data_IF_615102859488
#
_entry.id   IF_615102859488
#
_cell.length_a   1.000
_cell.length_b   1.000
_cell.length_c   1.000
_cell.angle_alpha   90.00
_cell.angle_beta   90.00
_cell.angle_gamma   90.00
#
_symmetry.space_group_name_H-M   'P 1'
#
loop_
_entity.id
_entity.type
_entity.pdbx_description
1 polymer ?
#
# COMPACT_ATOMS: atom_id res chain seq x y z
N UNK A 1 -2.78 -6.67 -11.36
CA UNK A 1 -1.74 -5.66 -11.81
C UNK A 1 -1.47 -4.25 -11.54
N UNK A 2 -2.93 -3.99 -11.92
CA UNK A 2 -3.55 -2.69 -12.52
C UNK A 2 -3.50 -1.97 -10.95
N UNK A 3 -3.98 -2.56 -10.01
CA UNK A 3 -4.20 -2.30 -8.25
C UNK A 3 -3.07 -1.99 -7.87
N UNK A 4 -2.64 -3.18 -7.86
CA UNK A 4 -0.59 -2.40 -7.33
C UNK A 4 -0.18 -1.33 -8.07
N UNK A 5 -0.28 -1.58 -9.29
CA UNK A 5 0.54 -0.38 -9.91
C UNK A 5 -0.07 1.08 -9.24
N UNK A 6 -1.65 0.94 -8.64
CA UNK A 6 -2.52 2.10 -8.56
C UNK A 6 -1.80 2.47 -6.74
N UNK A 7 -1.80 1.08 -6.32
CA UNK A 7 -1.28 1.40 -4.94
C UNK A 7 0.23 1.59 -4.03
N UNK A 8 0.92 1.70 -5.33
CA UNK A 8 2.68 1.87 -5.35
C UNK A 8 2.59 3.63 -5.58
N UNK A 9 1.57 3.70 -7.03
CA UNK A 9 1.36 5.24 -6.97
C UNK A 9 1.25 5.83 -5.64
N UNK A 10 -0.21 5.61 -4.91
CA UNK A 10 -0.35 5.77 -3.85
C UNK A 10 0.78 6.17 -2.53
N UNK A 11 1.33 5.07 -2.58
CA UNK A 11 2.19 4.58 -1.56
C UNK A 11 3.71 6.16 -1.35
N UNK A 12 4.08 5.99 -2.94
CA UNK A 12 4.92 6.64 -3.50
C UNK A 12 4.52 8.82 -3.57
N UNK A 13 2.95 8.88 -3.38
CA UNK A 13 2.48 9.89 -3.07
C UNK A 13 2.59 10.66 -1.75
N UNK A 14 2.14 9.51 -1.04
CA UNK A 14 2.12 9.73 0.30
C UNK A 14 3.69 9.89 0.97
N UNK A 15 4.88 8.65 0.13
CA UNK A 15 5.96 8.94 0.62
C UNK A 15 6.40 10.45 0.37
N UNK A 16 6.50 11.20 -0.31
CA UNK A 16 6.93 12.33 -1.06
C UNK A 16 6.30 13.31 -0.34
N UNK A 17 4.76 13.21 0.45
CA UNK A 17 4.00 14.14 1.42
C UNK A 17 4.83 13.68 2.46
N UNK A 18 5.77 12.87 3.08
CA UNK A 18 6.35 12.92 4.51
C UNK A 18 5.18 12.52 5.55
N UNK A 19 3.77 12.16 5.39
CA UNK A 19 2.96 11.94 6.01
C UNK A 19 3.31 9.93 6.51
N UNK A 20 3.91 9.87 7.57
CA UNK A 20 4.02 8.17 7.94
C UNK A 20 2.65 8.08 8.77
N UNK A 21 1.79 9.15 9.26
CA UNK A 21 0.08 8.46 10.18
C UNK A 21 -0.63 8.15 8.55
N UNK A 22 -0.81 8.69 7.30
CA UNK A 22 -1.04 8.42 6.32
C UNK A 22 -0.90 7.16 5.68
N UNK A 23 0.15 6.36 5.52
CA UNK A 23 0.92 5.38 4.69
C UNK A 23 -0.21 4.23 5.70
N UNK A 24 0.13 4.44 7.09
CA UNK A 24 -0.74 3.63 8.26
C UNK A 24 -2.42 3.29 8.03
N UNK A 25 -2.43 4.30 7.92
CA UNK A 25 -4.12 5.05 7.40
C UNK A 25 -4.85 3.77 6.36
N UNK A 26 -3.85 4.14 4.93
CA UNK A 26 -4.30 3.65 4.22
C UNK A 26 -4.06 1.97 3.95
N UNK A 27 -3.14 2.09 4.34
CA UNK A 27 -3.09 0.20 4.64
C UNK A 27 -3.97 -0.74 5.13
N UNK A 28 -4.58 -0.13 6.62
CA UNK A 28 -5.50 -0.49 6.99
C UNK A 28 -6.68 -0.44 6.54
N UNK A 29 -7.29 0.67 5.37
CA UNK A 29 -8.10 0.70 4.22
C UNK A 29 -8.24 -0.35 3.30
N UNK A 30 -6.84 -0.63 2.65
CA UNK A 30 -6.38 -1.90 1.82
C UNK A 30 -7.07 -3.12 2.91
N UNK A 31 -6.19 -3.53 4.28
CA UNK A 31 -7.16 -4.43 4.63
C UNK A 31 -8.14 -4.75 4.62
N UNK A 32 -8.84 -3.80 5.18
CA UNK A 32 -10.46 -3.77 5.64
C UNK A 32 -11.26 -4.11 4.42
N UNK A 33 -10.78 -3.75 3.43
CA UNK A 33 -11.37 -3.56 2.24
C UNK A 33 -11.45 -5.36 1.84
N UNK A 34 -9.88 -5.58 2.22
CA UNK A 34 -9.61 -7.08 1.17
C UNK A 34 -10.35 -7.95 1.77
N UNK A 35 -10.36 -7.76 4.06
CA UNK A 35 -11.27 -8.50 4.30
C UNK A 35 -13.04 -8.56 4.18
N UNK A 36 -13.42 -7.76 3.64
CA UNK A 36 -14.66 -7.41 3.33
C UNK A 36 -15.16 -7.98 2.54
N UNK A 37 -14.14 -8.48 1.11
CA UNK A 37 -14.39 -8.90 -0.05
C UNK A 37 -13.99 -10.33 0.08
N UNK A 38 -13.28 -10.79 1.10
CA UNK A 38 -13.31 -12.24 1.22
C UNK A 38 -14.47 -12.88 2.49
N UNK A 39 -14.82 -11.65 3.36
CA UNK A 39 -16.31 -12.58 4.13
C UNK A 39 -17.12 -12.27 3.31
N UNK A 40 -17.82 -11.22 2.34
CA UNK A 40 -18.50 -11.39 0.96
C UNK A 40 -18.71 -12.95 0.04
N UNK A 41 -17.28 -13.13 -0.08
CA UNK A 41 -17.07 -14.48 -1.10
C UNK A 41 -17.10 -15.59 -0.39
N UNK A 42 -16.64 -15.75 0.89
CA UNK A 42 -17.02 -17.04 1.87
C UNK A 42 -15.76 -18.11 1.50
N UNK A 43 -15.11 -17.78 1.04
CA UNK A 43 -13.45 -18.07 0.14
C UNK A 43 -12.28 -17.55 1.20
N UNK A 44 -12.30 -17.40 2.12
CA UNK A 44 -10.75 -17.74 2.87
C UNK A 44 -9.54 -18.09 2.18
N UNK A 45 -9.00 -17.84 0.96
CA UNK A 45 -8.14 -18.74 0.15
C UNK A 45 -6.52 -18.05 0.49
N UNK A 46 -5.74 -18.82 0.30
CA UNK A 46 -3.91 -18.88 0.47
C UNK A 46 -3.43 -17.77 -0.64
N UNK A 47 -4.45 -17.97 -1.91
CA UNK A 47 -4.33 -17.02 -3.01
C UNK A 47 -5.17 -15.80 -2.84
N UNK A 48 -5.88 -15.49 -2.19
CA UNK A 48 -6.60 -14.12 -1.58
C UNK A 48 -5.26 -13.53 -0.50
N UNK A 49 -4.62 -14.43 0.44
CA UNK A 49 -3.92 -13.90 1.62
C UNK A 49 -2.36 -13.43 0.80
N UNK A 50 -2.20 -14.02 -0.36
CA UNK A 50 -0.87 -13.72 -1.30
C UNK A 50 -1.41 -12.69 -2.21
N UNK A 51 -2.51 -12.49 -2.62
CA UNK A 51 -2.80 -11.34 -3.26
C UNK A 51 -2.93 -9.39 -1.80
N UNK A 52 -3.63 -10.40 -1.65
CA UNK A 52 -3.20 -8.98 0.07
C UNK A 52 -2.25 -8.63 0.07
N UNK A 53 -1.26 -9.65 0.73
CA UNK A 53 0.12 -9.28 0.47
C UNK A 53 0.83 -8.83 -0.22
N UNK A 54 0.53 -9.00 -1.59
CA UNK A 54 0.99 -8.29 -2.79
C UNK A 54 0.38 -7.13 -2.40
N UNK A 55 -0.30 -6.92 -2.31
CA UNK A 55 -1.16 -5.43 -2.54
C UNK A 55 -0.57 -4.34 -1.12
N UNK A 56 -0.13 -5.03 0.07
CA UNK A 56 0.18 -4.11 0.94
C UNK A 56 1.98 -3.69 0.58
N UNK A 57 2.24 -4.82 -0.15
CA UNK A 57 3.82 -4.70 -0.55
C UNK A 57 4.14 -3.98 -1.31
N UNK A 58 3.15 -3.87 -2.45
CA UNK A 58 3.34 -2.71 -3.46
C UNK A 58 3.25 -1.18 -2.65
N UNK A 59 2.05 -1.24 -1.77
CA UNK A 59 1.90 0.03 -1.48
C UNK A 59 3.12 0.77 -0.78
N UNK A 60 3.45 -0.43 0.06
CA UNK A 60 4.82 0.08 1.06
C UNK A 60 6.06 0.03 0.39
N UNK A 61 6.22 -0.40 -0.90
CA UNK A 61 7.20 -0.19 -1.45
C UNK A 61 7.08 1.25 -2.32
N UNK A 62 5.56 1.84 -2.77
CA UNK A 62 5.86 2.93 -2.96
C UNK A 62 6.19 3.60 -2.49
N UNK A 63 5.69 4.05 -0.77
CA UNK A 63 5.43 4.68 0.22
C UNK A 63 7.62 4.90 0.44
N UNK A 64 7.80 3.64 0.55
CA UNK A 64 9.57 3.80 0.66
C UNK A 64 10.03 4.42 -0.48
N UNK A 65 9.90 4.13 -1.65
CA UNK A 65 10.63 5.10 -3.16
C UNK A 65 10.22 6.67 -2.56
N UNK A 66 9.42 6.74 -2.12
CA UNK A 66 8.77 8.51 -2.05
C UNK A 66 9.09 8.75 -1.38
N UNK A 67 9.75 8.34 -0.28
CA UNK A 67 10.59 8.90 1.52
C UNK A 67 11.76 8.66 0.85
N UNK A 68 12.57 7.69 0.47
CA UNK A 68 13.74 7.73 -0.31
C UNK A 68 14.44 9.09 -1.05
N UNK A 69 13.34 9.59 -2.03
CA UNK A 69 13.61 10.28 -3.17
C UNK A 69 13.39 11.89 -2.39
N UNK A 70 12.01 12.20 -1.54
CA UNK A 70 11.91 13.45 -0.55
C UNK A 70 13.50 13.79 0.25
N UNK A 71 14.25 12.27 0.85
CA UNK A 71 14.86 12.71 2.04
C UNK A 71 16.28 13.10 0.89
N UNK A 72 16.50 12.99 -0.60
CA UNK A 72 17.65 12.98 -0.98
C UNK A 72 17.69 14.36 -1.88
N UNK A 73 16.00 14.95 -1.87
CA UNK A 73 15.74 15.97 -2.54
C UNK A 73 15.96 17.30 -1.50
N UNK A 74 16.06 16.90 0.11
CA UNK A 74 16.31 17.81 1.54
C UNK A 74 17.85 17.72 1.61
N UNK A 75 18.25 16.72 1.23
CA UNK A 75 20.10 17.15 1.67
C UNK A 75 20.79 18.35 0.78
N UNK A 76 21.01 18.92 1.47
CA UNK A 76 22.04 19.81 0.47
C UNK A 76 23.31 19.87 -0.38
#
# INVERSE_FOLDING_TARGET
>A
MLVALILFLGGLAVGLAGSIRLIFGISAVVLALSGLVWLARGEVGVVGALVLFAHLTALQAGYLTGAYRRYGDEEP
#
